data_IF_958082984055
#
_entry.id   IF_958082984055
#
_cell.length_a   1.000
_cell.length_b   1.000
_cell.length_c   1.000
_cell.angle_alpha   90.00
_cell.angle_beta   90.00
_cell.angle_gamma   90.00
#
_symmetry.space_group_name_H-M   'P 1'
#
loop_
_entity.id
_entity.type
_entity.pdbx_description
1 polymer ?
#
# COMPACT_ATOMS: atom_id res chain seq x y z
N UNK A 1 22.59 51.93 63.17
CA UNK A 1 23.37 52.88 62.30
C UNK A 1 22.78 52.43 60.93
N UNK A 2 22.10 52.54 59.92
CA UNK A 2 22.14 53.21 58.49
C UNK A 2 23.66 53.37 58.03
N UNK A 3 23.88 51.94 56.94
CA UNK A 3 23.70 52.68 55.71
C UNK A 3 23.25 51.50 54.44
N UNK A 4 22.55 51.84 53.43
CA UNK A 4 21.97 50.70 51.96
C UNK A 4 22.86 51.45 51.22
N UNK A 5 23.39 50.35 50.69
CA UNK A 5 24.16 50.73 49.42
C UNK A 5 22.76 49.80 47.85
N UNK A 6 22.77 50.58 47.16
CA UNK A 6 21.77 50.58 45.90
C UNK A 6 22.90 49.87 44.64
N UNK A 7 22.52 48.89 44.03
CA UNK A 7 22.67 48.05 42.71
C UNK A 7 21.63 47.62 42.30
N UNK A 8 20.73 48.22 41.38
CA UNK A 8 19.55 48.18 40.60
C UNK A 8 20.42 47.78 39.39
N UNK A 9 19.85 47.24 37.97
CA UNK A 9 20.36 46.49 36.94
C UNK A 9 20.02 46.82 36.00
N UNK A 10 21.36 46.51 35.42
CA UNK A 10 21.48 46.62 34.03
C UNK A 10 21.34 45.85 32.74
N UNK A 11 19.90 45.28 32.80
CA UNK A 11 19.47 44.62 31.71
C UNK A 11 19.79 45.12 30.49
N UNK A 12 20.94 44.40 29.85
CA UNK A 12 21.41 44.24 28.52
C UNK A 12 19.82 43.38 27.66
N UNK A 13 18.56 44.03 27.29
CA UNK A 13 17.87 42.94 26.39
C UNK A 13 18.07 42.89 25.30
N UNK A 14 19.09 42.16 24.87
CA UNK A 14 19.15 41.09 23.65
C UNK A 14 17.27 41.26 23.03
N UNK A 15 17.07 42.40 22.09
CA UNK A 15 15.67 41.58 21.61
C UNK A 15 16.67 40.70 20.22
N UNK A 16 16.32 39.66 20.75
CA UNK A 16 16.54 38.56 19.76
C UNK A 16 15.05 38.62 19.23
N UNK A 17 14.71 39.12 17.77
CA UNK A 17 13.78 39.68 17.16
C UNK A 17 14.00 37.98 15.88
N UNK A 18 14.01 37.37 16.99
CA UNK A 18 13.05 35.89 16.14
C UNK A 18 11.57 36.32 15.94
N UNK A 19 11.90 36.46 14.44
CA UNK A 19 10.52 36.69 13.93
C UNK A 19 9.35 35.38 14.04
N UNK A 20 8.36 36.07 14.95
CA UNK A 20 7.22 35.07 14.95
C UNK A 20 6.77 34.65 13.68
N UNK A 21 7.12 33.73 12.78
CA UNK A 21 6.65 33.20 11.66
C UNK A 21 5.36 32.42 11.93
N UNK A 22 4.37 33.18 12.45
CA UNK A 22 3.46 32.16 12.61
C UNK A 22 3.22 31.57 11.46
N UNK A 23 3.45 30.05 11.53
CA UNK A 23 3.01 29.28 10.40
C UNK A 23 1.24 29.56 10.42
N UNK A 24 1.26 30.01 8.84
CA UNK A 24 0.00 30.87 8.12
C UNK A 24 -1.01 29.05 8.46
N UNK A 25 -1.88 29.49 8.88
CA UNK A 25 -2.90 28.42 8.74
C UNK A 25 -3.09 27.79 7.88
N UNK A 26 -2.50 26.60 7.50
CA UNK A 26 -2.74 25.61 6.67
C UNK A 26 -4.02 25.14 6.55
N UNK A 27 -5.16 25.65 5.61
CA UNK A 27 -6.36 25.48 5.33
C UNK A 27 -6.45 24.12 5.15
N UNK A 28 -6.71 23.24 6.52
CA UNK A 28 -6.52 21.63 6.71
C UNK A 28 -8.36 21.57 5.55
N UNK A 29 -8.24 20.75 4.54
CA UNK A 29 -9.59 20.56 4.59
C UNK A 29 -10.07 19.45 4.63
N UNK A 30 -11.62 19.62 4.96
CA UNK A 30 -12.11 18.16 5.85
C UNK A 30 -12.89 16.85 4.55
N UNK A 31 -12.57 15.83 4.71
CA UNK A 31 -13.52 14.84 4.29
C UNK A 31 -14.83 13.92 5.13
N UNK A 32 -15.83 13.59 5.14
CA UNK A 32 -16.61 13.22 5.62
C UNK A 32 -16.98 11.90 5.00
N UNK A 33 -16.75 10.62 5.86
CA UNK A 33 -17.09 9.41 5.21
C UNK A 33 -18.09 8.46 5.53
N UNK A 34 -19.10 7.96 5.26
CA UNK A 34 -19.86 6.99 6.02
C UNK A 34 -19.57 5.92 5.83
N UNK A 35 -19.61 5.18 7.17
CA UNK A 35 -19.58 3.80 7.60
C UNK A 35 -20.35 3.15 8.11
N UNK A 36 -20.65 1.90 7.15
CA UNK A 36 -21.71 1.04 7.52
C UNK A 36 -21.28 -0.13 8.66
N UNK A 37 -21.90 -0.21 9.65
CA UNK A 37 -21.84 -0.79 10.83
C UNK A 37 -22.30 -1.47 11.70
N UNK A 38 -22.59 -2.38 12.46
CA UNK A 38 -23.51 -2.69 13.55
C UNK A 38 -22.87 -2.78 14.37
N UNK A 39 -22.06 -2.19 15.07
CA UNK A 39 -21.05 -2.39 16.70
C UNK A 39 -20.39 -0.77 16.32
N UNK A 40 -20.33 -0.74 17.91
CA UNK A 40 -19.72 0.68 18.28
C UNK A 40 -18.20 0.73 17.94
N UNK A 41 -17.85 2.04 17.39
CA UNK A 41 -16.29 1.97 17.08
C UNK A 41 -15.46 2.48 18.49
N UNK A 42 -14.67 1.86 18.02
CA UNK A 42 -13.70 2.46 19.86
C UNK A 42 -12.77 2.46 19.58
N UNK A 43 -11.62 2.68 18.29
CA UNK A 43 -10.88 3.28 17.46
C UNK A 43 -11.68 3.69 15.57
N UNK A 44 -10.91 4.67 15.26
CA UNK A 44 -11.45 5.15 13.65
C UNK A 44 -9.86 5.27 13.18
N UNK A 45 -9.64 5.26 12.20
CA UNK A 45 -8.39 5.71 10.65
C UNK A 45 -9.08 6.15 9.51
N UNK A 46 -8.88 7.57 9.14
CA UNK A 46 -8.87 7.56 8.04
C UNK A 46 -7.73 7.31 6.88
N UNK A 47 -7.63 6.99 5.48
CA UNK A 47 -6.94 6.60 4.98
C UNK A 47 -7.36 7.49 3.13
N UNK A 48 -5.97 8.20 2.89
CA UNK A 48 -6.07 8.85 1.82
C UNK A 48 -4.94 7.77 1.14
N UNK A 49 -5.76 7.10 -0.03
CA UNK A 49 -4.96 6.17 -1.23
C UNK A 49 -4.42 6.78 -2.53
N UNK A 50 -3.03 6.81 -3.16
CA UNK A 50 -2.62 7.01 -4.46
C UNK A 50 -2.43 5.86 -4.80
N UNK A 51 -2.33 5.89 -6.22
CA UNK A 51 -1.26 4.45 -6.63
C UNK A 51 0.02 4.70 -6.30
N UNK A 52 0.57 5.69 -5.78
CA UNK A 52 1.98 5.49 -5.11
C UNK A 52 2.44 5.43 -3.69
N UNK A 53 1.14 6.11 -2.81
CA UNK A 53 1.53 6.20 -1.25
C UNK A 53 -0.28 6.18 -0.88
N UNK A 54 -0.18 5.41 0.41
CA UNK A 54 -1.38 5.18 1.30
C UNK A 54 -0.87 6.31 2.64
N UNK A 55 -1.76 7.21 2.64
CA UNK A 55 -1.32 7.95 4.40
C UNK A 55 -2.41 7.84 5.29
N UNK A 56 -2.14 7.20 6.38
CA UNK A 56 -3.14 7.56 7.24
C UNK A 56 -3.46 8.13 8.11
N UNK A 57 -5.10 8.80 8.40
CA UNK A 57 -4.80 10.12 9.35
C UNK A 57 -5.52 9.41 10.38
N UNK A 58 -4.76 9.32 12.04
CA UNK A 58 -4.96 9.15 12.83
C UNK A 58 -6.06 10.14 13.79
N UNK A 59 -6.76 9.62 14.60
CA UNK A 59 -7.35 10.07 15.51
C UNK A 59 -8.85 11.28 14.39
N UNK A 60 -9.34 10.46 13.24
CA UNK A 60 -10.78 11.03 13.03
C UNK A 60 -11.56 11.26 13.76
N UNK A 61 -12.77 12.12 13.37
CA UNK A 61 -13.90 12.56 14.43
C UNK A 61 -15.08 11.49 14.19
N UNK A 62 -15.68 10.41 14.95
CA UNK A 62 -16.56 9.60 14.64
C UNK A 62 -17.70 9.82 15.13
N UNK A 63 -18.62 10.54 14.76
CA UNK A 63 -20.08 10.81 14.69
C UNK A 63 -21.30 9.87 13.89
N UNK A 64 -22.14 9.44 14.99
CA UNK A 64 -22.84 8.08 15.11
C UNK A 64 -24.04 9.42 13.74
N UNK A 65 -24.31 8.49 12.86
CA UNK A 65 -25.29 9.44 11.95
C UNK A 65 -26.82 8.38 11.95
N UNK A 66 -26.98 7.15 11.81
CA UNK A 66 -27.68 6.18 11.49
C UNK A 66 -27.43 5.05 12.71
N UNK A 67 -29.05 4.47 12.72
CA UNK A 67 -28.56 3.06 13.37
C UNK A 67 -27.68 2.01 12.80
N UNK A 68 -27.03 2.10 11.67
CA UNK A 68 -26.51 1.29 11.07
C UNK A 68 -25.03 2.00 10.55
N UNK A 69 -24.98 3.28 10.43
CA UNK A 69 -24.60 4.01 10.09
C UNK A 69 -23.59 5.23 11.09
N UNK A 70 -21.88 5.23 10.72
CA UNK A 70 -21.06 6.46 11.22
C UNK A 70 -20.54 7.01 10.66
N UNK A 71 -20.90 8.58 10.62
CA UNK A 71 -19.82 9.30 10.35
C UNK A 71 -18.67 9.34 10.23
N UNK A 72 -17.37 9.49 9.72
CA UNK A 72 -16.42 9.48 10.13
C UNK A 72 -15.28 10.26 9.28
N UNK A 73 -14.98 11.80 9.88
CA UNK A 73 -14.68 12.82 9.43
C UNK A 73 -13.36 13.54 10.07
N UNK A 74 -12.22 13.47 8.74
CA UNK A 74 -11.03 14.04 9.26
C UNK A 74 -10.24 14.44 8.43
N UNK A 75 -8.88 15.58 8.49
CA UNK A 75 -8.70 16.76 8.01
C UNK A 75 -7.37 16.15 7.04
N UNK A 76 -7.22 16.60 5.93
CA UNK A 76 -5.86 16.68 5.04
C UNK A 76 -5.80 17.93 4.34
N UNK A 77 -4.26 17.51 4.15
CA UNK A 77 -3.86 18.75 3.63
C UNK A 77 -3.49 18.63 2.39
N UNK A 78 -3.82 20.02 1.34
CA UNK A 78 -3.94 19.91 0.19
C UNK A 78 -2.74 19.17 -0.59
N UNK A 79 -2.02 19.71 -0.35
CA UNK A 79 -0.23 18.85 -0.32
C UNK A 79 -0.27 17.26 -0.31
N UNK A 80 -0.82 16.82 0.56
CA UNK A 80 -0.76 15.49 0.22
C UNK A 80 -1.59 15.33 -0.69
N UNK A 81 -2.35 15.53 -1.71
CA UNK A 81 -3.28 15.26 -2.77
C UNK A 81 -2.52 15.13 -4.29
N UNK A 82 -2.50 14.17 -4.35
CA UNK A 82 -2.37 13.64 -6.01
C UNK A 82 -3.76 13.52 -7.11
N UNK A 83 -3.49 13.98 -8.57
CA UNK A 83 -4.67 13.88 -9.11
C UNK A 83 -5.85 12.58 -9.26
N UNK A 84 -5.20 11.14 -8.60
CA UNK A 84 -5.43 10.29 -8.28
C UNK A 84 -6.03 9.69 -7.06
N UNK A 85 -6.19 10.60 -6.43
CA UNK A 85 -6.14 10.50 -4.37
C UNK A 85 -7.66 10.20 -4.69
N UNK A 86 -7.81 9.06 -3.34
CA UNK A 86 -9.04 8.83 -3.07
C UNK A 86 -8.81 8.72 -1.00
N UNK A 87 -10.21 9.56 -0.78
CA UNK A 87 -10.45 8.68 0.59
C UNK A 87 -11.53 7.58 1.21
N UNK A 88 -11.28 7.04 2.00
CA UNK A 88 -11.71 6.07 2.63
C UNK A 88 -11.67 5.72 4.32
N UNK A 89 -12.68 5.88 4.91
CA UNK A 89 -12.62 5.82 6.56
C UNK A 89 -12.48 4.17 7.06
N UNK A 90 -11.93 3.45 8.11
CA UNK A 90 -12.07 2.15 8.72
C UNK A 90 -12.35 3.00 10.47
N UNK A 91 -13.37 1.93 10.49
CA UNK A 91 -13.33 1.63 11.94
C UNK A 91 -13.42 0.63 12.67
N UNK A 92 -13.14 0.32 13.98
CA UNK A 92 -12.37 -0.84 14.83
C UNK A 92 -13.12 -0.82 16.22
N UNK A 93 -14.03 -2.21 16.39
CA UNK A 93 -14.73 -2.45 17.54
C UNK A 93 -13.50 -2.55 18.74
N UNK A 94 -14.04 -2.82 19.77
CA UNK A 94 -13.54 -3.64 21.20
C UNK A 94 -12.75 -5.28 21.01
N UNK A 95 -13.94 -5.46 20.35
CA UNK A 95 -13.77 -6.78 19.92
C UNK A 95 -12.73 -7.25 18.71
N UNK A 96 -12.21 -6.11 17.79
CA UNK A 96 -11.64 -6.47 16.74
C UNK A 96 -12.08 -6.50 15.39
N UNK A 97 -13.51 -6.63 15.74
CA UNK A 97 -14.11 -6.42 13.99
C UNK A 97 -14.05 -4.87 13.49
N UNK A 98 -13.87 -5.06 12.32
CA UNK A 98 -13.68 -4.14 11.29
C UNK A 98 -14.35 -3.92 10.30
N UNK A 99 -14.93 -2.10 9.90
CA UNK A 99 -15.83 -1.61 9.17
C UNK A 99 -14.96 -0.83 7.90
N UNK A 100 -15.53 -0.44 6.89
CA UNK A 100 -14.54 0.33 6.27
C UNK A 100 -15.43 0.74 5.22
N UNK A 101 -15.56 2.58 4.85
CA UNK A 101 -16.35 3.31 4.61
C UNK A 101 -16.25 3.50 3.18
N UNK A 102 -17.48 4.01 2.43
CA UNK A 102 -17.32 4.15 0.69
C UNK A 102 -15.87 5.21 0.68
N UNK A 103 -15.41 4.53 -0.31
CA UNK A 103 -14.17 5.30 -1.01
C UNK A 103 -14.61 6.63 -1.85
N UNK A 104 -14.34 7.84 -1.72
CA UNK A 104 -14.79 9.24 -2.34
C UNK A 104 -13.42 9.78 -2.71
N UNK A 105 -13.69 10.37 -4.50
CA UNK A 105 -12.21 10.79 -4.92
C UNK A 105 -12.42 12.05 -4.40
N UNK A 106 -11.34 12.70 -3.98
CA UNK A 106 -10.92 14.14 -3.71
C UNK A 106 -10.98 14.86 -4.75
N UNK A 107 -11.71 15.62 -5.23
CA UNK A 107 -11.65 16.31 -5.91
C UNK A 107 -10.96 17.85 -5.38
N UNK A 108 -9.63 18.36 -6.47
CA UNK A 108 -9.05 19.89 -5.64
C UNK A 108 -10.14 20.37 -5.82
N UNK A 109 -9.92 21.55 -4.42
CA UNK A 109 -11.02 22.35 -4.20
C UNK A 109 -11.91 23.40 -5.16
N UNK A 110 -13.24 23.35 -4.55
CA UNK A 110 -14.39 23.98 -5.92
C UNK A 110 -15.40 23.41 -5.57
N UNK A 111 -15.48 22.19 -4.83
CA UNK A 111 -16.82 21.55 -4.77
C UNK A 111 -16.92 22.08 -2.97
N UNK A 112 -17.78 22.58 -2.43
CA UNK A 112 -18.44 22.41 -1.23
C UNK A 112 -18.98 21.54 -1.33
N UNK A 113 -19.11 20.80 -0.12
CA UNK A 113 -20.07 19.11 0.33
C UNK A 113 -21.65 19.92 0.56
N UNK A 114 -22.09 19.64 -0.91
CA UNK A 114 -23.24 19.85 -0.76
C UNK A 114 -24.18 18.29 -1.10
N UNK A 115 -23.35 17.62 -0.02
CA UNK A 115 -23.52 16.36 -0.29
C UNK A 115 -24.87 15.86 0.30
N UNK A 116 -25.50 16.49 1.07
CA UNK A 116 -26.33 16.86 2.11
C UNK A 116 -27.80 17.28 0.94
N UNK A 117 -27.77 18.01 0.30
CA UNK A 117 -29.13 18.27 -0.46
C UNK A 117 -29.22 17.97 -1.66
N UNK A 118 -28.10 16.68 -2.38
CA UNK A 118 -28.54 16.24 -3.49
C UNK A 118 -29.21 14.96 -3.10
N UNK A 119 -30.67 15.17 -4.16
CA UNK A 119 -31.28 13.80 -4.29
C UNK A 119 -30.88 12.69 -4.25
N UNK A 120 -30.88 11.70 -3.62
CA UNK A 120 -29.89 10.24 -3.56
C UNK A 120 -30.50 9.67 -4.93
N UNK A 121 -29.71 10.29 -5.92
CA UNK A 121 -30.06 8.88 -7.00
C UNK A 121 -30.64 7.95 -6.71
N UNK A 122 -31.52 7.36 -6.89
CA UNK A 122 -32.26 6.03 -6.59
C UNK A 122 -31.27 5.04 -6.46
N UNK A 123 -30.74 4.25 -5.33
CA UNK A 123 -29.86 2.88 -5.16
C UNK A 123 -30.15 2.32 -6.55
N UNK A 124 -29.80 2.26 -7.70
CA UNK A 124 -29.74 1.11 -8.86
C UNK A 124 -29.75 0.00 -7.96
N UNK A 125 -30.36 -0.85 -7.58
CA UNK A 125 -30.96 -2.01 -7.66
C UNK A 125 -30.20 -2.72 -8.20
N UNK A 126 -28.71 -3.39 -8.03
CA UNK A 126 -28.17 -3.96 -9.43
C UNK A 126 -28.53 -4.78 -10.31
N UNK A 127 -29.64 -4.19 -11.13
CA UNK A 127 -30.78 -5.18 -11.78
C UNK A 127 -29.59 -6.35 -12.13
N UNK A 128 -29.74 -7.66 -12.33
CA UNK A 128 -29.28 -8.93 -12.59
C UNK A 128 -28.65 -8.75 -13.74
N UNK A 129 -29.24 -7.62 -14.97
CA UNK A 129 -28.14 -7.49 -15.77
C UNK A 129 -26.70 -6.74 -15.83
N UNK A 130 -26.58 -5.87 -15.08
CA UNK A 130 -25.27 -5.16 -14.83
C UNK A 130 -24.56 -6.44 -13.77
N UNK A 131 -25.12 -7.19 -13.11
CA UNK A 131 -23.76 -8.05 -12.69
C UNK A 131 -24.10 -8.88 -13.42
N UNK A 132 -24.60 -9.67 -14.60
CA UNK A 132 -24.49 -10.45 -15.64
C UNK A 132 -23.07 -9.97 -16.32
N UNK A 133 -23.33 -8.37 -16.67
CA UNK A 133 -21.80 -7.50 -17.36
C UNK A 133 -20.70 -7.38 -16.68
N UNK A 134 -20.86 -7.55 -14.99
CA UNK A 134 -19.36 -7.68 -14.32
C UNK A 134 -18.77 -9.22 -14.43
N UNK A 135 -19.67 -10.37 -14.24
CA UNK A 135 -19.33 -11.45 -14.18
C UNK A 135 -18.92 -12.25 -15.92
N UNK A 136 -18.94 -11.31 -16.93
CA UNK A 136 -18.64 -11.62 -18.23
C UNK A 136 -17.26 -10.65 -18.05
N UNK A 137 -17.10 -9.49 -17.95
CA UNK A 137 -15.98 -8.94 -17.18
C UNK A 137 -14.86 -9.72 -16.94
N UNK A 138 -15.42 -10.19 -15.58
CA UNK A 138 -14.54 -10.97 -14.85
C UNK A 138 -13.65 -12.41 -15.19
N UNK A 139 -14.93 -12.99 -16.35
CA UNK A 139 -14.74 -14.18 -16.76
C UNK A 139 -13.69 -14.20 -18.27
N UNK A 140 -13.83 -12.68 -18.79
CA UNK A 140 -13.05 -12.45 -19.57
C UNK A 140 -11.65 -12.34 -18.88
N UNK A 141 -11.36 -11.16 -18.22
CA UNK A 141 -9.79 -11.53 -17.60
C UNK A 141 -9.31 -12.72 -17.01
N UNK A 142 -9.97 -13.70 -16.30
CA UNK A 142 -9.31 -14.62 -16.13
C UNK A 142 -8.99 -15.86 -17.38
N UNK A 143 -9.84 -15.72 -18.46
CA UNK A 143 -9.78 -16.33 -19.81
C UNK A 143 -8.26 -15.07 -19.95
N UNK A 144 -8.11 -14.05 -20.61
CA UNK A 144 -6.60 -13.66 -20.83
C UNK A 144 -5.71 -14.06 -19.92
N UNK A 145 -5.68 -14.40 -18.96
CA UNK A 145 -4.61 -14.51 -17.80
C UNK A 145 -4.69 -15.85 -17.50
N UNK A 146 -5.24 -17.35 -18.53
CA UNK A 146 -5.51 -18.21 -18.09
C UNK A 146 -4.62 -18.54 -19.41
N UNK A 147 -5.07 -17.94 -20.70
CA UNK A 147 -4.25 -17.74 -21.83
C UNK A 147 -2.84 -17.80 -21.90
N UNK A 148 -2.42 -16.03 -20.67
CA UNK A 148 -0.82 -15.95 -20.94
C UNK A 148 -0.32 -16.71 -20.27
N UNK A 149 -1.13 -17.33 -19.19
CA UNK A 149 -0.04 -18.28 -18.31
C UNK A 149 -0.04 -19.69 -19.14
N UNK A 150 -1.03 -20.10 -20.02
CA UNK A 150 -0.55 -20.93 -20.78
C UNK A 150 0.37 -20.99 -21.56
N UNK A 151 0.82 -19.96 -22.74
CA UNK A 151 1.94 -19.30 -23.70
C UNK A 151 3.09 -19.08 -22.50
N UNK A 152 2.68 -18.87 -21.17
CA UNK A 152 4.45 -18.75 -20.57
C UNK A 152 4.72 -20.13 -20.36
N UNK A 153 4.04 -20.90 -20.03
CA UNK A 153 4.56 -22.72 -19.63
C UNK A 153 4.94 -23.16 -21.08
N UNK A 154 4.52 -22.78 -21.97
CA UNK A 154 4.80 -23.38 -23.34
C UNK A 154 6.15 -22.81 -23.58
N UNK A 155 6.62 -21.44 -23.34
CA UNK A 155 7.86 -20.48 -23.45
C UNK A 155 9.23 -21.57 -22.69
N UNK A 156 8.19 -21.72 -20.91
CA UNK A 156 9.21 -22.19 -20.45
C UNK A 156 9.67 -23.96 -21.05
N UNK A 157 8.41 -24.39 -21.42
CA UNK A 157 8.50 -25.99 -21.66
C UNK A 157 9.69 -25.96 -22.57
N UNK A 158 9.98 -25.56 -23.65
CA UNK A 158 10.77 -25.04 -25.23
C UNK A 158 12.08 -24.40 -24.76
N UNK A 159 12.17 -23.37 -23.69
CA UNK A 159 13.66 -23.18 -22.74
C UNK A 159 14.30 -24.29 -22.59
N UNK A 160 13.43 -25.01 -21.31
CA UNK A 160 13.55 -26.05 -20.48
C UNK A 160 13.76 -27.24 -20.79
N UNK A 161 13.69 -27.56 -22.86
CA UNK A 161 14.18 -28.42 -22.82
C UNK A 161 15.58 -29.24 -23.64
N UNK A 162 16.15 -30.46 -23.70
CA UNK A 162 17.12 -30.15 -24.38
C UNK A 162 18.43 -30.06 -23.29
N UNK A 163 19.46 -29.86 -23.71
CA UNK A 163 20.50 -29.80 -23.16
C UNK A 163 20.66 -29.04 -21.85
N UNK A 164 20.18 -28.14 -21.84
CA UNK A 164 19.90 -27.09 -21.12
C UNK A 164 19.68 -27.83 -19.08
N UNK A 165 18.32 -28.45 -19.52
CA UNK A 165 17.53 -29.59 -18.23
C UNK A 165 18.58 -30.36 -18.34
N UNK A 166 19.20 -31.38 -18.84
CA UNK A 166 20.52 -32.08 -18.25
C UNK A 166 21.56 -31.42 -17.53
N UNK A 167 21.86 -29.85 -18.23
CA UNK A 167 22.78 -28.96 -17.03
C UNK A 167 22.49 -28.62 -16.15
N UNK A 168 21.30 -28.41 -16.01
CA UNK A 168 20.86 -28.02 -14.43
C UNK A 168 20.37 -28.95 -13.78
N UNK A 169 20.33 -30.24 -14.50
CA UNK A 169 20.01 -31.52 -13.45
C UNK A 169 21.49 -31.60 -12.69
N UNK A 170 22.63 -32.05 -13.78
CA UNK A 170 24.08 -32.00 -12.98
C UNK A 170 24.20 -31.26 -12.16
N UNK A 171 23.96 -29.69 -12.04
CA UNK A 171 24.65 -28.47 -11.37
C UNK A 171 23.62 -29.39 -10.04
N UNK A 172 22.01 -29.47 -9.76
CA UNK A 172 21.44 -30.05 -8.70
C UNK A 172 22.34 -31.08 -7.83
N UNK A 173 23.12 -32.27 -9.10
CA UNK A 173 23.59 -33.20 -8.41
C UNK A 173 25.21 -32.69 -7.71
N UNK A 174 25.60 -31.99 -8.39
CA UNK A 174 27.07 -31.17 -8.13
C UNK A 174 26.89 -30.60 -7.18
N UNK A 175 25.76 -29.81 -6.37
CA UNK A 175 25.18 -29.02 -5.36
C UNK A 175 25.09 -30.14 -4.35
N UNK A 176 24.76 -30.88 -4.32
CA UNK A 176 24.01 -31.92 -3.75
C UNK A 176 22.16 -31.30 -2.92
N UNK A 177 22.09 -30.31 -4.46
CA UNK A 177 20.52 -30.02 -4.35
C UNK A 177 19.12 -30.74 -4.37
N UNK A 178 19.41 -32.23 -4.83
CA UNK A 178 19.01 -32.81 -5.89
C UNK A 178 17.39 -33.33 -4.37
N UNK A 179 16.33 -33.65 -5.15
CA UNK A 179 15.30 -33.81 -4.70
C UNK A 179 14.52 -35.27 -5.33
N UNK A 180 13.63 -35.46 -4.44
CA UNK A 180 13.08 -36.75 -4.92
C UNK A 180 12.23 -36.97 -6.62
N UNK A 181 11.86 -35.94 -6.60
CA UNK A 181 11.16 -35.65 -7.99
C UNK A 181 12.71 -35.08 -9.11
N UNK A 182 12.93 -35.17 -9.77
CA UNK A 182 14.12 -34.78 -10.71
C UNK A 182 13.48 -33.79 -11.94
N UNK A 183 14.37 -32.72 -11.64
CA UNK A 183 13.96 -31.20 -12.42
C UNK A 183 13.12 -31.51 -14.24
N UNK A 184 11.86 -31.18 -14.33
CA UNK A 184 11.32 -30.92 -15.09
C UNK A 184 10.63 -30.23 -15.27
N UNK A 185 10.43 -29.84 -16.70
CA UNK A 185 9.69 -29.06 -17.32
C UNK A 185 7.83 -28.83 -17.00
N UNK A 186 7.68 -30.27 -16.50
CA UNK A 186 6.33 -30.53 -16.34
C UNK A 186 5.99 -30.26 -14.55
N UNK A 187 7.05 -29.69 -13.89
CA UNK A 187 6.97 -29.27 -12.75
C UNK A 187 5.89 -28.09 -12.17
N UNK A 188 5.29 -27.50 -11.29
CA UNK A 188 4.57 -26.76 -11.05
C UNK A 188 5.84 -25.35 -11.32
N UNK A 189 4.81 -24.35 -11.93
CA UNK A 189 5.84 -23.11 -11.61
C UNK A 189 6.39 -22.70 -10.27
N UNK A 190 6.16 -23.15 -9.08
CA UNK A 190 6.07 -22.12 -8.10
C UNK A 190 7.35 -22.77 -7.52
N UNK A 191 7.66 -24.39 -7.87
CA UNK A 191 8.81 -25.59 -7.60
C UNK A 191 9.79 -24.93 -8.40
N UNK A 192 9.51 -24.82 -9.35
CA UNK A 192 10.55 -24.57 -10.56
C UNK A 192 11.45 -23.21 -10.05
N UNK A 193 10.68 -22.24 -9.52
CA UNK A 193 11.48 -21.17 -9.56
C UNK A 193 12.49 -21.29 -8.17
N UNK A 194 11.54 -21.70 -7.18
CA UNK A 194 12.40 -22.20 -5.66
C UNK A 194 13.95 -22.97 -6.29
N UNK A 195 13.32 -24.03 -6.73
CA UNK A 195 14.75 -24.74 -7.11
C UNK A 195 15.55 -23.70 -8.32
N UNK A 196 15.74 -23.01 -9.09
CA UNK A 196 16.38 -22.62 -9.75
C UNK A 196 16.79 -21.07 -8.95
N UNK A 197 16.11 -20.62 -8.24
CA UNK A 197 16.68 -20.14 -7.22
C UNK A 197 18.12 -19.79 -6.39
N UNK A 198 17.56 -21.13 -6.01
CA UNK A 198 18.55 -22.00 -5.23
C UNK A 198 19.84 -22.29 -5.86
N UNK A 199 19.82 -22.79 -7.13
CA UNK A 199 20.99 -23.10 -8.02
C UNK A 199 21.25 -21.61 -8.16
N UNK A 200 20.81 -20.44 -8.71
CA UNK A 200 21.49 -19.38 -8.42
C UNK A 200 22.44 -19.08 -7.06
N UNK A 201 21.19 -19.19 -6.33
CA UNK A 201 22.20 -18.80 -4.98
C UNK A 201 23.80 -19.37 -4.90
N UNK A 202 23.51 -20.97 -5.10
CA UNK A 202 24.92 -22.15 -4.88
C UNK A 202 25.81 -21.06 -5.90
N UNK A 203 25.56 -20.92 -7.39
CA UNK A 203 26.60 -20.24 -8.09
C UNK A 203 26.97 -19.26 -7.70
N UNK A 204 26.33 -18.30 -7.40
CA UNK A 204 27.18 -17.13 -6.46
C UNK A 204 27.67 -17.23 -5.29
N UNK A 205 27.39 -17.98 -4.76
CA UNK A 205 28.08 -18.27 -3.48
C UNK A 205 29.54 -19.15 -4.05
N UNK A 206 29.56 -20.02 -4.70
CA UNK A 206 30.91 -20.34 -5.29
C UNK A 206 31.61 -19.50 -6.23
N UNK A 207 31.00 -18.38 -6.91
CA UNK A 207 31.57 -17.29 -7.59
C UNK A 207 32.50 -16.37 -6.43
N UNK A 208 31.89 -15.98 -5.19
CA UNK A 208 32.12 -15.60 -4.12
C UNK A 208 33.86 -16.14 -3.92
N UNK A 209 33.28 -17.46 -3.37
CA UNK A 209 34.70 -18.18 -3.31
C UNK A 209 35.76 -18.45 -4.08
N UNK A 210 35.77 -18.21 -5.00
CA UNK A 210 37.39 -18.17 -6.38
C UNK A 210 38.23 -17.81 -5.70
N UNK A 211 39.49 -18.01 -5.04
CA UNK A 211 40.33 -17.32 -5.41
C UNK A 211 41.03 -16.49 -6.32
N UNK A 212 40.66 -15.70 -6.21
CA UNK A 212 41.73 -14.23 -7.65
C UNK A 212 42.84 -15.05 -8.00
N UNK A 213 42.89 -15.84 -9.04
CA UNK A 213 44.09 -16.40 -9.39
C UNK A 213 45.00 -15.42 -9.83
N UNK A 214 46.46 -15.19 -8.67
CA UNK A 214 47.51 -14.23 -9.29
C UNK A 214 47.52 -13.83 -10.65
N UNK A 215 47.06 -13.16 -11.22
CA UNK A 215 47.72 -13.05 -12.36
C UNK A 215 49.37 -12.91 -12.24
N UNK A 216 50.32 -13.70 -13.88
CA UNK A 216 51.10 -13.50 -13.86
C UNK A 216 51.28 -12.34 -13.87
N UNK A 217 52.83 -11.60 -13.05
CA UNK A 217 53.67 -10.47 -13.14
C UNK A 217 54.05 -10.65 -14.38
N UNK A 218 53.46 -9.79 -15.25
CA UNK A 218 54.84 -9.17 -16.58
C UNK A 218 56.03 -8.74 -16.40
#
# INVERSE_FOLDING_TARGET
MITANKLLPTFVIWICAICAILPGSLSAEQVEILVESTFEPHTAAGLLLSNAKSIQKPNPQVRKYDDSQYLVSFDYEPSELKGDTVATAMIVSSDGKVAFGDVTPILKAGFSPLVLNLPRCAHTETTKVTLQGQYALIESLVNIRSNRLKVLKQGIKKKMSGNLLTRLQNLERGFGLERIRPLSSELPVSELVDRLARLQVAIQNLQSHRPTTPQPNE
#
